data_IF_624015018051
#
_entry.id   IF_624015018051
#
_cell.length_a   1.000
_cell.length_b   1.000
_cell.length_c   1.000
_cell.angle_alpha   90.00
_cell.angle_beta   90.00
_cell.angle_gamma   90.00
#
_symmetry.space_group_name_H-M   'P 1'
#
loop_
_entity.id
_entity.type
_entity.pdbx_description
1 polymer ?
#
# COMPACT_ATOMS: atom_id res chain seq x y z
N UNK A 1 0.59 0.14 19.99
CA UNK A 1 -0.62 -0.32 19.51
C UNK A 1 -2.08 0.40 19.42
N UNK A 2 -2.74 -0.10 18.58
CA UNK A 2 -3.62 0.72 17.98
C UNK A 2 -4.00 2.16 16.93
N UNK A 3 -3.09 2.14 16.02
CA UNK A 3 -2.68 2.87 14.99
C UNK A 3 -3.86 2.61 13.80
N UNK A 4 -3.65 1.48 13.45
CA UNK A 4 -4.61 0.93 12.86
C UNK A 4 -6.07 1.02 12.85
N UNK A 5 -6.64 0.89 13.92
CA UNK A 5 -8.11 0.90 14.49
C UNK A 5 -8.31 2.02 14.07
N UNK A 6 -7.23 3.47 14.85
CA UNK A 6 -7.68 4.89 14.15
C UNK A 6 -7.40 5.13 12.59
N UNK A 7 -6.83 4.40 12.13
CA UNK A 7 -6.75 4.58 10.29
C UNK A 7 -7.85 3.86 9.86
N UNK A 8 -8.12 3.18 10.44
CA UNK A 8 -9.84 2.68 10.00
C UNK A 8 -10.68 3.29 9.99
N UNK A 9 -10.84 4.25 11.53
CA UNK A 9 -11.43 4.92 11.65
C UNK A 9 -11.77 6.21 11.09
N UNK A 10 -10.34 7.14 10.41
CA UNK A 10 -9.89 8.12 9.60
C UNK A 10 -10.84 7.53 8.22
N UNK A 11 -10.54 6.26 7.77
CA UNK A 11 -11.08 5.54 6.58
C UNK A 11 -12.74 6.05 6.34
N UNK A 12 -13.19 5.10 7.48
CA UNK A 12 -14.50 5.31 7.62
C UNK A 12 -15.15 6.78 7.41
N UNK A 13 -14.71 7.35 8.12
CA UNK A 13 -15.39 8.82 8.41
C UNK A 13 -14.67 9.83 6.98
N UNK A 14 -14.00 9.36 6.35
CA UNK A 14 -13.58 10.16 5.30
C UNK A 14 -15.09 10.16 3.56
N UNK A 15 -14.57 11.28 2.86
CA UNK A 15 -14.97 11.31 1.75
C UNK A 15 -15.06 9.79 0.49
N UNK A 16 -13.86 8.83 1.74
CA UNK A 16 -13.12 7.66 0.34
C UNK A 16 -13.57 6.26 1.21
N UNK A 17 -14.55 6.66 2.06
CA UNK A 17 -15.35 5.21 3.03
C UNK A 17 -15.91 4.22 2.02
N UNK A 18 -16.24 4.60 1.11
CA UNK A 18 -16.80 3.79 -0.04
C UNK A 18 -15.67 2.82 -0.70
N UNK A 19 -14.58 3.43 -0.69
CA UNK A 19 -13.71 3.25 -1.28
C UNK A 19 -13.07 1.75 -0.25
N UNK A 20 -12.18 1.49 -1.42
CA UNK A 20 -10.72 0.45 -0.72
C UNK A 20 -10.11 0.97 0.60
N UNK A 21 -10.23 0.00 1.43
CA UNK A 21 -8.86 0.44 2.77
C UNK A 21 -8.06 -0.39 2.73
N UNK A 22 -6.75 -0.73 2.35
CA UNK A 22 -5.67 -1.09 2.13
C UNK A 22 -4.50 -1.03 3.61
N UNK A 23 -4.07 -2.23 4.08
CA UNK A 23 -2.79 -1.58 5.21
C UNK A 23 -1.56 -2.76 4.71
N UNK A 24 -0.49 -2.11 4.91
CA UNK A 24 0.80 -2.47 4.38
C UNK A 24 2.06 -2.34 5.97
N UNK A 25 2.48 -3.35 5.82
CA UNK A 25 3.21 -3.87 6.92
C UNK A 25 4.31 -3.19 6.46
N UNK A 26 5.25 -2.39 6.32
CA UNK A 26 6.57 -1.95 5.17
C UNK A 26 7.80 -2.86 6.27
N UNK A 27 8.04 -3.70 7.40
CA UNK A 27 8.78 -4.36 7.73
C UNK A 27 9.06 -5.86 6.62
N UNK A 28 7.56 -6.08 5.73
CA UNK A 28 7.46 -7.08 4.92
C UNK A 28 7.67 -6.78 3.67
N UNK A 29 8.18 -5.54 3.72
CA UNK A 29 8.96 -5.39 2.02
C UNK A 29 10.06 -4.72 1.55
N UNK A 30 10.97 -5.07 2.57
CA UNK A 30 12.42 -4.69 2.96
C UNK A 30 13.40 -5.02 1.63
N UNK A 31 12.62 -5.81 0.79
CA UNK A 31 13.59 -6.44 -0.48
C UNK A 31 13.09 -6.01 -1.52
N UNK A 32 14.03 -5.95 -2.61
CA UNK A 32 13.27 -5.07 -3.81
C UNK A 32 12.12 -5.49 -4.80
N UNK A 33 12.34 -6.80 -4.61
CA UNK A 33 11.63 -8.14 -5.14
C UNK A 33 9.68 -7.75 -4.56
N UNK A 34 9.67 -7.13 -3.51
CA UNK A 34 8.78 -6.64 -2.77
C UNK A 34 7.98 -5.16 -3.51
N UNK A 35 8.64 -4.76 -4.00
CA UNK A 35 8.38 -3.26 -4.45
C UNK A 35 7.40 -3.34 -5.55
N UNK A 36 7.60 -4.62 -6.48
CA UNK A 36 6.86 -4.49 -7.35
C UNK A 36 5.07 -4.75 -6.88
N UNK A 37 5.37 -5.50 -5.71
CA UNK A 37 3.75 -6.06 -5.15
C UNK A 37 3.41 -4.97 -4.91
N UNK A 38 4.50 -3.34 -4.35
CA UNK A 38 3.77 -2.66 -3.78
C UNK A 38 3.20 -1.27 -4.97
N UNK A 39 4.76 -0.78 -5.82
CA UNK A 39 3.95 0.04 -7.07
C UNK A 39 3.56 -0.69 -8.38
N UNK A 40 3.97 -2.02 -8.55
CA UNK A 40 3.56 -2.98 -9.89
C UNK A 40 4.54 -2.54 -10.21
N UNK A 41 5.26 -3.71 -11.29
CA UNK A 41 6.18 -3.58 -12.44
C UNK A 41 5.08 -3.22 -13.50
N UNK A 42 6.22 -3.29 -14.53
CA UNK A 42 6.14 -2.51 -16.02
C UNK A 42 5.07 -3.58 -16.60
N UNK A 43 3.84 -2.81 -16.97
CA UNK A 43 2.75 -3.53 -17.40
C UNK A 43 2.67 -4.66 -18.68
N UNK A 44 3.88 -4.65 -19.37
CA UNK A 44 4.07 -5.73 -19.95
C UNK A 44 4.70 -7.08 -19.63
N UNK A 45 5.12 -6.85 -18.52
CA UNK A 45 5.76 -8.22 -17.80
C UNK A 45 4.52 -9.31 -17.19
N UNK A 46 3.58 -8.68 -16.45
CA UNK A 46 2.39 -9.42 -16.31
C UNK A 46 1.06 -10.13 -16.97
N UNK A 47 2.30 -11.10 -17.67
CA UNK A 47 0.69 -11.58 -18.49
C UNK A 47 -0.84 -12.87 -17.79
N UNK A 48 -0.56 -11.90 -16.37
CA UNK A 48 -1.57 -12.44 -15.49
C UNK A 48 -2.04 -10.92 -14.29
N UNK A 49 -1.99 -9.91 -14.45
CA UNK A 49 -1.76 -8.84 -14.41
C UNK A 49 -2.23 -8.43 -12.27
N UNK A 50 -1.45 -9.22 -11.64
CA UNK A 50 -1.35 -8.61 -10.27
C UNK A 50 -1.23 -7.54 -9.46
N UNK A 51 -2.29 -6.87 -9.17
CA UNK A 51 -2.17 -4.97 -9.00
C UNK A 51 -1.16 -4.93 -8.05
N UNK A 52 -1.23 -3.87 -7.80
CA UNK A 52 -0.16 -3.41 -7.05
C UNK A 52 -0.65 -3.27 -5.50
N UNK A 53 -0.45 -2.98 -4.33
CA UNK A 53 -1.42 -2.59 -3.51
C UNK A 53 -1.36 -1.23 -3.44
N UNK A 54 -1.17 0.18 -4.55
CA UNK A 54 -1.13 1.11 -4.72
C UNK A 54 -2.73 1.32 -5.40
N UNK A 55 -2.06 0.51 -6.37
CA UNK A 55 -3.52 0.42 -7.55
C UNK A 55 -4.81 -0.05 -6.93
N UNK A 56 -4.65 -1.50 -6.04
CA UNK A 56 -5.82 -1.89 -5.22
C UNK A 56 -6.28 -1.06 -4.09
N UNK A 57 -5.84 -0.04 -3.79
CA UNK A 57 -5.67 1.11 -2.40
C UNK A 57 -6.85 2.22 -3.51
N UNK A 58 -6.30 2.18 -4.83
CA UNK A 58 -7.00 3.22 -6.03
C UNK A 58 -8.78 3.75 -5.02
N UNK A 59 -9.01 5.07 -5.07
CA UNK A 59 -10.69 5.50 -5.05
C UNK A 59 -10.74 5.44 -3.49
N UNK A 60 -9.65 4.74 -2.61
CA UNK A 60 -9.97 4.34 -0.87
C UNK A 60 -8.26 5.10 -0.39
N UNK A 61 -8.28 4.55 0.73
CA UNK A 61 -7.08 4.73 1.63
C UNK A 61 -5.88 3.49 1.25
N UNK A 62 -5.05 4.07 1.77
CA UNK A 62 -3.38 3.24 1.76
C UNK A 62 -2.59 3.91 3.07
N UNK A 63 -2.80 2.56 4.19
CA UNK A 63 -2.48 2.94 5.50
C UNK A 63 -1.02 1.83 6.10
N UNK A 64 0.30 2.65 5.80
CA UNK A 64 1.56 2.08 6.12
C UNK A 64 1.80 2.41 7.37
N UNK A 65 2.01 0.83 7.59
CA UNK A 65 2.61 0.96 9.03
C UNK A 65 3.82 0.29 8.96
N UNK A 66 4.55 1.11 10.28
CA UNK A 66 6.18 1.00 10.42
C UNK A 66 7.60 1.28 9.07
N UNK A 67 6.04 2.78 8.49
CA UNK A 67 7.29 3.09 7.87
C UNK A 67 8.43 3.90 7.28
N UNK A 68 9.45 3.54 8.90
CA UNK A 68 10.71 3.58 9.11
C UNK A 68 11.25 2.34 8.34
N UNK A 69 10.46 1.49 7.95
CA UNK A 69 11.39 0.11 7.72
C UNK A 69 11.25 0.31 5.75
N UNK A 70 10.54 1.13 5.44
CA UNK A 70 9.96 1.31 3.21
C UNK A 70 11.49 1.84 2.95
N UNK A 71 11.97 0.85 1.87
CA UNK A 71 13.29 0.54 1.59
C UNK A 71 13.52 2.07 0.74
N UNK A 72 14.72 2.55 0.63
CA UNK A 72 14.92 4.30 0.65
C UNK A 72 14.61 4.38 -1.10
N UNK A 73 15.20 3.22 -1.90
CA UNK A 73 14.08 3.53 -3.36
C UNK A 73 12.95 3.96 -3.48
N UNK A 74 11.95 3.32 -2.54
CA UNK A 74 10.31 3.53 -2.35
C UNK A 74 10.00 4.93 -2.07
N UNK A 75 11.05 5.58 -1.20
CA UNK A 75 10.61 6.67 -0.70
C UNK A 75 10.55 7.91 -1.52
N UNK A 76 11.08 7.70 -2.64
CA UNK A 76 11.96 8.57 -3.67
C UNK A 76 11.42 8.60 -4.95
N UNK A 77 10.65 7.87 -4.84
CA UNK A 77 9.68 7.31 -6.78
C UNK A 77 8.97 8.07 -6.88
#
# INVERSE_FOLDING_TARGET
MGKALLSQAIHNESERAAGPYISVNCELYGDAALAEEFIGGDRTDSENGRLSRLELAHGGTLFLEKIEYLAVELQSA
#
